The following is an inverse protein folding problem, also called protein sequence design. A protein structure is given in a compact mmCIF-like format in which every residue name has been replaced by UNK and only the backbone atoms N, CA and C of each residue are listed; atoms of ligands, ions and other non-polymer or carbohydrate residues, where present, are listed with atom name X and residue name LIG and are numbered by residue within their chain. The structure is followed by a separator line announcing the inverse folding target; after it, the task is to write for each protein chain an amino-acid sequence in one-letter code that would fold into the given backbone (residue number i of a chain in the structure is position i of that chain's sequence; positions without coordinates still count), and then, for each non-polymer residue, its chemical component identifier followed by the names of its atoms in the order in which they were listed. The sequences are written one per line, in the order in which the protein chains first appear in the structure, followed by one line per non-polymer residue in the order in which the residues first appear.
data_IF_198011572887
#
_entry.id   IF_198011572887
#
_cell.length_a   1.000
_cell.length_b   1.000
_cell.length_c   1.000
_cell.angle_alpha   90.00
_cell.angle_beta   90.00
_cell.angle_gamma   90.00
#
_symmetry.space_group_name_H-M   'P 1'
#
loop_
_entity.id
_entity.type
_entity.pdbx_description
1 polymer ?
#
# COMPACT_ATOMS: atom_id res chain seq x y z
N UNK A 1 -40.53 17.04 7.21
CA UNK A 1 -41.06 16.48 5.55
C UNK A 1 -42.02 15.52 6.14
N UNK A 2 -42.90 14.92 5.59
CA UNK A 2 -44.05 14.14 5.37
C UNK A 2 -42.95 12.68 4.37
N UNK A 3 -43.47 11.66 4.75
CA UNK A 3 -42.84 10.46 4.49
C UNK A 3 -42.57 10.48 2.63
N UNK A 4 -43.96 10.27 2.21
CA UNK A 4 -43.97 10.54 0.50
C UNK A 4 -43.11 11.51 0.02
N UNK A 5 -42.87 12.38 0.26
CA UNK A 5 -42.22 14.02 -0.15
C UNK A 5 -40.92 13.59 0.25
N UNK A 6 -40.73 13.13 1.54
CA UNK A 6 -38.91 12.60 1.55
C UNK A 6 -38.27 11.65 0.64
N UNK A 7 -39.50 10.56 0.32
CA UNK A 7 -39.43 9.56 -0.57
C UNK A 7 -39.13 10.05 -1.91
N UNK A 8 -39.98 10.83 -2.62
CA UNK A 8 -39.91 11.47 -3.71
C UNK A 8 -38.74 12.11 -4.04
N UNK A 9 -38.58 12.83 -3.20
CA UNK A 9 -37.34 13.65 -3.30
C UNK A 9 -35.84 12.59 -3.10
N UNK A 10 -36.04 11.78 -2.21
CA UNK A 10 -34.65 10.45 -2.25
C UNK A 10 -34.83 10.03 -3.78
N UNK A 11 -35.88 9.29 -4.26
CA UNK A 11 -36.08 8.77 -5.78
C UNK A 11 -35.79 10.22 -7.04
N UNK A 12 -36.18 10.95 -6.69
CA UNK A 12 -35.80 12.45 -7.90
C UNK A 12 -34.30 12.70 -7.68
N UNK A 13 -33.39 12.35 -6.65
CA UNK A 13 -31.50 12.84 -6.32
C UNK A 13 -31.38 11.53 -6.28
N UNK A 14 -32.06 9.72 -6.86
CA UNK A 14 -31.61 8.77 -7.07
C UNK A 14 -31.16 9.02 -8.98
N UNK A 15 -32.29 9.13 -9.05
CA UNK A 15 -32.32 9.55 -10.46
C UNK A 15 -31.51 10.27 -11.24
N UNK A 16 -32.10 11.49 -10.83
CA UNK A 16 -30.69 12.05 -11.46
C UNK A 16 -28.58 11.91 -11.21
N UNK A 17 -28.94 11.00 -10.13
CA UNK A 17 -27.15 10.33 -10.16
C UNK A 17 -26.96 9.33 -10.79
N UNK A 18 -27.79 9.05 -11.73
CA UNK A 18 -28.24 7.38 -12.19
C UNK A 18 -28.03 5.97 -11.26
N UNK A 19 -28.63 6.24 -10.54
CA UNK A 19 -28.70 4.98 -9.27
C UNK A 19 -29.40 3.78 -10.11
N UNK A 20 -28.42 2.53 -9.54
CA UNK A 20 -28.28 1.76 -10.57
C UNK A 20 -29.83 1.12 -10.00
N UNK A 21 -30.48 0.04 -11.27
CA UNK A 21 -32.02 -0.37 -11.27
C UNK A 21 -32.37 -0.95 -9.83
N UNK A 22 -31.89 -1.84 -9.26
CA UNK A 22 -32.44 -2.92 -8.01
C UNK A 22 -32.40 -2.24 -6.57
N UNK A 23 -30.86 -0.88 -6.37
CA UNK A 23 -30.87 -0.06 -5.33
C UNK A 23 -32.07 0.83 -5.15
N UNK A 24 -32.31 1.71 -6.44
CA UNK A 24 -34.04 2.54 -6.98
C UNK A 24 -34.76 1.77 -6.71
N UNK A 25 -34.84 0.32 -7.30
CA UNK A 25 -36.54 -0.37 -6.64
C UNK A 25 -36.69 -1.11 -5.06
N UNK A 26 -35.62 -0.97 -4.59
CA UNK A 26 -35.20 -0.81 -2.94
C UNK A 26 -36.02 0.29 -2.73
N UNK A 27 -35.64 1.57 -2.75
CA UNK A 27 -35.72 2.44 -2.06
C UNK A 27 -37.14 2.90 -2.55
N UNK A 28 -37.68 2.77 -3.76
CA UNK A 28 -39.00 3.01 -4.50
C UNK A 28 -39.93 1.64 -3.22
N UNK A 29 -39.88 0.92 -3.38
CA UNK A 29 -40.14 -0.08 -2.27
C UNK A 29 -40.65 0.28 -0.79
N UNK A 30 -39.95 1.03 -0.39
CA UNK A 30 -39.58 1.49 0.90
C UNK A 30 -41.08 1.70 1.17
N UNK A 31 -41.60 1.21 2.19
CA UNK A 31 -42.67 2.25 3.39
C UNK A 31 -42.37 2.88 4.70
N UNK A 32 -41.82 2.65 4.76
CA UNK A 32 -41.18 3.76 6.09
C UNK A 32 -39.95 5.03 6.27
N UNK A 33 -39.84 5.17 6.71
CA UNK A 33 -38.78 6.66 6.97
C UNK A 33 -37.36 5.59 7.48
N UNK A 34 -37.57 4.51 8.28
CA UNK A 34 -36.73 3.24 8.73
C UNK A 34 -35.84 2.68 7.39
N UNK A 35 -36.87 1.84 6.88
CA UNK A 35 -36.95 0.86 5.42
C UNK A 35 -36.07 2.02 4.04
N UNK A 36 -36.59 3.42 4.37
CA UNK A 36 -35.86 4.62 3.02
C UNK A 36 -34.06 4.49 4.03
N UNK A 37 -34.08 4.73 5.04
CA UNK A 37 -32.69 5.25 5.66
C UNK A 37 -32.17 3.82 5.53
N UNK A 38 -32.35 2.87 5.50
CA UNK A 38 -31.55 1.20 5.42
C UNK A 38 -31.00 1.39 4.44
N UNK A 39 -31.87 1.61 2.80
CA UNK A 39 -31.57 1.62 1.63
C UNK A 39 -30.34 2.52 1.94
N UNK A 40 -30.58 3.91 2.27
CA UNK A 40 -29.49 4.72 2.07
C UNK A 40 -28.17 4.66 2.95
N UNK A 41 -28.02 3.63 4.06
CA UNK A 41 -27.53 3.38 4.75
C UNK A 41 -26.56 2.09 4.06
N UNK A 42 -26.81 1.28 3.72
CA UNK A 42 -26.40 0.25 2.53
C UNK A 42 -25.59 0.58 1.56
N UNK A 43 -26.33 1.95 1.10
CA UNK A 43 -25.50 2.38 -0.12
C UNK A 43 -24.76 4.14 0.29
N UNK A 44 -24.65 4.09 1.55
CA UNK A 44 -24.71 5.52 1.78
C UNK A 44 -22.95 5.91 1.66
N UNK A 45 -22.11 5.23 1.20
CA UNK A 45 -20.63 5.42 0.57
C UNK A 45 -21.00 5.85 -0.79
N UNK A 46 -21.82 5.55 -2.14
CA UNK A 46 -22.38 5.89 -3.33
C UNK A 46 -23.04 7.16 -3.36
N UNK A 47 -24.15 7.04 -2.03
CA UNK A 47 -24.72 8.19 -2.39
C UNK A 47 -23.90 9.57 -1.70
N UNK A 48 -22.79 9.50 -1.07
CA UNK A 48 -21.95 10.50 -0.61
C UNK A 48 -20.61 10.80 -1.93
N UNK A 49 -20.24 9.87 -2.62
CA UNK A 49 -19.69 9.95 -3.59
C UNK A 49 -20.71 10.51 -4.84
N UNK A 50 -21.60 10.17 -5.14
CA UNK A 50 -22.03 10.93 -5.90
C UNK A 50 -22.53 12.37 -5.91
N UNK A 51 -22.36 12.95 -5.13
CA UNK A 51 -23.25 14.21 -4.39
C UNK A 51 -24.59 14.01 -4.69
N UNK A 52 -25.42 12.78 -4.54
CA UNK A 52 -26.55 12.50 -4.30
C UNK A 52 -27.47 13.17 -2.85
N UNK A 53 -26.94 12.88 -1.57
CA UNK A 53 -27.26 13.50 -0.46
C UNK A 53 -25.32 13.91 0.54
N UNK A 54 -25.85 15.18 1.32
CA UNK A 54 -25.11 15.01 1.71
C UNK A 54 -25.31 15.43 3.85
N UNK A 55 -24.09 15.94 4.33
CA UNK A 55 -24.64 15.68 5.93
C UNK A 55 -25.61 16.18 6.38
N UNK A 56 -25.85 17.54 5.69
CA UNK A 56 -26.90 18.21 6.36
C UNK A 56 -28.34 17.67 6.48
N UNK A 57 -28.31 17.42 4.94
CA UNK A 57 -29.62 16.64 4.25
C UNK A 57 -30.27 15.68 5.41
N UNK A 58 -29.24 14.10 5.62
CA UNK A 58 -29.20 13.43 6.58
C UNK A 58 -29.52 13.95 8.09
N UNK A 59 -29.39 14.80 8.38
CA UNK A 59 -29.60 15.52 9.92
C UNK A 59 -30.81 16.17 10.05
N UNK A 60 -30.99 16.90 8.86
CA UNK A 60 -32.61 17.34 8.62
C UNK A 60 -33.54 16.66 8.72
N UNK A 61 -33.28 15.51 7.73
CA UNK A 61 -34.22 14.85 7.55
C UNK A 61 -33.99 13.30 8.29
N UNK A 62 -33.39 12.50 9.04
CA UNK A 62 -32.71 11.30 9.17
C UNK A 62 -32.66 11.28 11.34
N UNK A 63 -32.09 12.21 11.70
CA UNK A 63 -31.48 12.44 12.86
C UNK A 63 -32.64 11.90 13.81
N UNK A 64 -33.64 11.80 13.83
CA UNK A 64 -34.68 10.72 14.97
C UNK A 64 -33.95 8.97 15.03
N UNK A 65 -33.62 8.47 13.46
CA UNK A 65 -33.23 7.38 13.47
C UNK A 65 -31.56 6.67 13.74
N UNK A 66 -31.09 8.63 14.20
CA UNK A 66 -29.13 7.76 14.10
C UNK A 66 -29.00 7.16 14.69
N UNK A 67 -29.26 6.99 15.87
CA UNK A 67 -28.88 6.13 17.02
C UNK A 67 -29.38 4.44 16.85
N UNK A 68 -30.63 4.20 16.15
CA UNK A 68 -30.94 3.10 15.73
C UNK A 68 -30.13 2.19 14.59
N UNK A 69 -29.52 3.52 13.85
CA UNK A 69 -28.84 2.98 12.69
C UNK A 69 -27.10 2.80 13.03
N UNK A 70 -27.11 3.30 13.95
CA UNK A 70 -25.34 3.36 14.32
C UNK A 70 -24.74 4.92 13.85
N UNK A 71 -25.30 5.50 13.59
CA UNK A 71 -25.00 7.12 12.85
C UNK A 71 -24.26 7.76 13.67
N UNK A 72 -23.18 8.52 13.67
CA UNK A 72 -22.94 9.41 14.32
C UNK A 72 -22.16 10.96 13.78
N UNK A 73 -22.71 12.31 13.92
CA UNK A 73 -22.27 13.35 13.12
C UNK A 73 -21.38 14.12 13.65
N UNK A 74 -21.46 14.70 14.93
CA UNK A 74 -20.10 15.52 15.44
C UNK A 74 -19.50 15.15 17.13
N UNK A 75 -18.34 15.23 17.08
CA UNK A 75 -17.62 15.26 17.95
C UNK A 75 -16.93 13.79 18.11
N UNK A 76 -16.03 13.71 19.29
CA UNK A 76 -15.63 12.13 19.56
C UNK A 76 -16.65 11.23 20.22
N UNK A 77 -16.45 9.93 19.43
CA UNK A 77 -17.20 8.78 19.98
C UNK A 77 -16.60 7.95 20.32
N UNK A 78 -16.76 7.29 21.95
CA UNK A 78 -15.97 6.34 21.93
C UNK A 78 -17.51 4.64 21.47
N UNK A 79 -17.11 3.28 21.42
CA UNK A 79 -17.74 2.53 21.22
C UNK A 79 -17.29 1.24 21.95
N UNK A 80 -18.13 0.58 22.13
CA UNK A 80 -17.53 -1.25 22.21
C UNK A 80 -18.47 -2.00 21.25
N UNK A 81 -17.99 -2.88 21.08
CA UNK A 81 -18.67 -4.25 20.21
C UNK A 81 -19.94 -3.88 19.10
N UNK A 82 -19.33 -2.94 18.18
CA UNK A 82 -20.15 -2.25 17.42
C UNK A 82 -19.60 -2.03 15.67
N UNK A 83 -20.50 -2.11 14.32
CA UNK A 83 -20.17 -1.30 13.14
C UNK A 83 -20.76 -0.09 13.60
N UNK A 84 -20.10 0.94 12.68
CA UNK A 84 -20.81 2.57 13.20
C UNK A 84 -20.34 2.92 11.80
N UNK A 85 -21.01 4.12 11.36
CA UNK A 85 -21.01 5.35 10.50
C UNK A 85 -21.14 6.61 11.22
N UNK A 86 -19.55 7.25 10.13
CA UNK A 86 -19.93 8.87 10.75
C UNK A 86 -19.94 9.63 9.85
N UNK A 87 -20.74 10.49 9.93
CA UNK A 87 -21.09 11.84 9.00
C UNK A 87 -20.29 13.01 9.36
N UNK A 88 -19.95 13.08 8.69
CA UNK A 88 -19.14 14.91 8.72
C UNK A 88 -18.15 14.89 9.47
N UNK A 89 -17.70 16.10 10.04
CA UNK A 89 -15.72 16.41 10.47
C UNK A 89 -15.83 15.90 12.19
N UNK A 90 -16.49 14.38 12.14
CA UNK A 90 -16.48 13.62 13.55
C UNK A 90 -15.14 13.28 13.21
N UNK A 91 -14.75 12.46 14.93
CA UNK A 91 -13.56 11.51 14.85
C UNK A 91 -14.28 10.30 15.41
N UNK A 92 -13.90 9.25 15.65
CA UNK A 92 -14.26 7.95 16.05
C UNK A 92 -13.35 6.82 16.62
N UNK A 93 -14.08 6.42 18.02
CA UNK A 93 -12.65 5.44 18.65
C UNK A 93 -13.77 3.80 18.46
N UNK A 94 -13.33 2.70 17.92
CA UNK A 94 -14.04 1.93 18.44
C UNK A 94 -12.58 0.98 19.29
N UNK A 95 -13.21 0.75 20.60
CA UNK A 95 -12.49 -0.30 21.23
C UNK A 95 -13.00 -1.45 21.69
N UNK A 96 -12.51 -2.54 21.04
CA UNK A 96 -12.99 -3.47 21.42
C UNK A 96 -12.19 -4.98 22.40
N UNK A 97 -13.14 -6.11 22.85
CA UNK A 97 -12.09 -6.77 23.39
C UNK A 97 -13.11 -7.68 22.80
N UNK A 98 -12.59 -9.43 22.30
CA UNK A 98 -12.84 -10.22 21.81
C UNK A 98 -14.15 -10.64 21.02
N UNK A 99 -14.00 -9.35 20.00
CA UNK A 99 -14.82 -8.94 18.61
C UNK A 99 -14.82 -10.07 17.30
N UNK A 100 -15.95 -10.61 16.86
CA UNK A 100 -15.97 -11.05 15.85
C UNK A 100 -15.82 -10.17 14.80
N UNK A 101 -15.98 -8.84 14.59
CA UNK A 101 -16.02 -7.59 13.86
C UNK A 101 -15.74 -5.99 14.63
N UNK A 102 -14.96 -5.28 14.06
CA UNK A 102 -15.30 -3.97 14.82
C UNK A 102 -14.95 -3.05 12.91
N UNK A 103 -15.77 -2.34 12.34
CA UNK A 103 -16.05 -1.59 11.43
C UNK A 103 -16.28 -0.10 11.63
N UNK A 104 -15.57 0.92 11.26
CA UNK A 104 -15.94 1.78 11.32
C UNK A 104 -15.99 2.32 9.65
N UNK A 105 -17.16 3.58 9.02
CA UNK A 105 -17.28 3.79 7.89
C UNK A 105 -17.12 5.13 7.91
N UNK A 106 -16.60 6.09 7.53
CA UNK A 106 -16.75 7.20 7.45
C UNK A 106 -17.12 8.48 6.30
N UNK A 107 -18.10 9.38 6.23
CA UNK A 107 -17.87 10.39 5.42
C UNK A 107 -17.26 11.74 5.68
N UNK A 108 -16.47 11.96 5.08
CA UNK A 108 -15.79 13.39 5.49
C UNK A 108 -15.15 13.85 6.98
N UNK A 109 -14.42 12.62 7.19
CA UNK A 109 -14.30 12.83 8.93
C UNK A 109 -12.60 13.24 9.38
N UNK A 110 -12.80 13.71 10.58
CA UNK A 110 -11.38 13.85 10.77
C UNK A 110 -10.37 13.15 11.04
N UNK A 111 -11.03 11.78 11.59
CA UNK A 111 -10.45 10.59 12.11
C UNK A 111 -11.24 9.17 12.48
N UNK A 112 -10.95 8.17 11.97
CA UNK A 112 -11.31 6.92 12.23
C UNK A 112 -10.30 5.88 12.80
N UNK A 113 -10.47 5.41 14.25
CA UNK A 113 -9.53 4.73 15.27
C UNK A 113 -10.28 3.59 15.30
N UNK A 114 -9.56 2.53 14.85
CA UNK A 114 -9.89 1.10 15.72
C UNK A 114 -9.24 0.35 17.10
N UNK A 115 -9.13 0.35 17.87
CA UNK A 115 -8.50 -0.57 18.70
C UNK A 115 -8.62 -1.88 19.04
N UNK A 116 -8.33 -3.11 19.05
CA UNK A 116 -8.70 -4.07 19.37
C UNK A 116 -7.79 -5.22 20.18
N UNK A 117 -8.09 -5.77 20.89
CA UNK A 117 -7.59 -6.99 21.78
C UNK A 117 -8.46 -8.21 21.43
N UNK A 118 -7.97 -8.97 20.40
CA UNK A 118 -8.70 -10.23 19.80
C UNK A 118 -9.82 -9.61 18.98
N UNK A 119 -9.69 -10.09 17.77
CA UNK A 119 -10.45 -9.62 16.62
C UNK A 119 -10.54 -10.65 15.39
N UNK A 120 -11.61 -11.32 14.80
CA UNK A 120 -11.70 -11.93 13.49
C UNK A 120 -11.25 -10.69 12.17
N UNK A 121 -12.07 -9.62 12.48
CA UNK A 121 -11.37 -8.38 11.49
C UNK A 121 -11.78 -7.50 12.14
N UNK A 122 -10.85 -5.98 11.48
CA UNK A 122 -11.13 -5.02 11.63
C UNK A 122 -10.88 -3.90 11.03
N UNK A 123 -12.14 -2.91 10.40
CA UNK A 123 -11.81 -2.56 9.25
C UNK A 123 -12.44 -1.31 8.93
N UNK A 124 -11.79 -0.19 8.56
CA UNK A 124 -11.91 1.14 8.27
C UNK A 124 -12.33 1.57 7.14
N UNK A 125 -13.00 1.95 6.42
CA UNK A 125 -13.76 2.41 4.86
C UNK A 125 -13.97 4.27 5.22
N UNK A 126 -13.10 4.50 4.83
CA UNK A 126 -13.25 6.03 4.32
C UNK A 126 -13.61 7.17 2.93
N UNK A 127 -14.58 8.10 2.74
CA UNK A 127 -14.62 8.84 1.91
C UNK A 127 -14.29 10.50 2.27
N UNK A 128 -12.85 10.86 2.36
CA UNK A 128 -12.30 11.43 2.98
C UNK A 128 -12.16 11.54 4.32
N UNK A 129 -10.59 11.40 5.03
CA UNK A 129 -10.30 11.87 6.15
C UNK A 129 -9.18 12.18 6.50
N UNK A 130 -8.24 13.27 7.57
CA UNK A 130 -7.53 13.10 7.65
C UNK A 130 -6.83 12.26 8.40
N UNK A 131 -7.31 10.98 9.30
CA UNK A 131 -6.26 9.91 9.32
C UNK A 131 -7.12 8.61 9.51
N UNK A 132 -6.74 7.67 8.85
CA UNK A 132 -7.00 6.25 8.90
C UNK A 132 -6.32 5.44 10.28
N UNK A 133 -6.72 4.59 11.46
CA UNK A 133 -5.87 4.20 11.88
C UNK A 133 -6.26 3.11 12.77
N UNK A 134 -5.73 1.55 12.43
CA UNK A 134 -6.43 0.28 13.14
C UNK A 134 -4.97 -0.13 13.77
N UNK A 135 -5.05 -0.82 15.29
CA UNK A 135 -4.25 -0.99 16.06
C UNK A 135 -4.89 -2.43 16.87
N UNK A 136 -4.09 -3.25 16.61
CA UNK A 136 -4.50 -4.62 17.14
C UNK A 136 -3.70 -5.53 17.95
N UNK A 137 -3.86 -6.10 19.16
CA UNK A 137 -3.05 -7.39 19.48
C UNK A 137 -3.17 -8.21 18.30
N UNK A 138 -4.09 -9.07 18.63
CA UNK A 138 -4.47 -10.23 17.33
C UNK A 138 -5.57 -10.20 16.76
N UNK A 139 -5.35 -10.58 15.71
CA UNK A 139 -6.45 -10.40 14.63
C UNK A 139 -6.38 -10.99 13.26
N UNK A 140 -7.09 -11.91 12.55
CA UNK A 140 -7.13 -12.56 11.37
C UNK A 140 -7.28 -11.52 10.47
N UNK A 141 -7.90 -10.36 10.14
CA UNK A 141 -7.55 -9.10 9.27
C UNK A 141 -7.77 -8.15 9.76
N UNK A 142 -6.73 -6.91 9.39
CA UNK A 142 -6.80 -5.61 9.56
C UNK A 142 -6.86 -4.67 7.95
N UNK A 143 -7.69 -4.13 7.50
CA UNK A 143 -7.67 -3.32 6.68
C UNK A 143 -8.39 -2.02 6.88
N UNK A 144 -7.93 -1.36 5.88
CA UNK A 144 -8.31 0.22 5.87
C UNK A 144 -8.42 0.29 4.02
N UNK A 145 -9.37 1.06 3.78
CA UNK A 145 -9.39 1.67 2.40
C UNK A 145 -10.07 2.91 2.46
N UNK A 146 -9.30 3.63 1.78
CA UNK A 146 -9.46 4.74 1.51
C UNK A 146 -9.74 5.97 0.47
N UNK A 147 -10.87 6.70 -0.02
CA UNK A 147 -10.51 7.69 -1.14
C UNK A 147 -10.27 9.05 -0.50
N UNK A 148 -8.91 9.52 -0.84
CA UNK A 148 -8.76 11.00 0.06
C UNK A 148 -8.79 10.97 1.24
N UNK A 149 -7.50 10.64 1.77
CA UNK A 149 -6.83 10.51 3.08
C UNK A 149 -5.45 10.84 3.37
N UNK A 150 -5.48 11.75 4.14
CA UNK A 150 -3.86 12.56 4.70
C UNK A 150 -2.76 11.22 5.05
N UNK A 151 -3.30 10.57 6.16
CA UNK A 151 -2.73 9.05 6.37
C UNK A 151 -3.88 8.14 6.93
N UNK A 152 -3.24 6.70 5.95
CA UNK A 152 -3.47 5.26 7.01
C UNK A 152 -2.70 5.03 7.08
N UNK A 153 -2.74 3.91 8.78
CA UNK A 153 -2.02 2.89 9.26
C UNK A 153 -2.73 2.07 10.09
N UNK A 154 -1.60 0.90 9.89
CA UNK A 154 -2.36 -0.48 10.62
C UNK A 154 -0.92 -0.48 11.61
N UNK A 155 -0.81 -0.98 13.12
CA UNK A 155 -0.43 -1.59 13.59
C UNK A 155 -1.24 -2.52 14.32
N UNK A 156 -0.10 -4.02 13.94
CA UNK A 156 -0.95 -5.20 14.83
C UNK A 156 0.52 -5.43 15.56
N UNK A 157 0.67 -6.53 16.53
CA UNK A 157 0.88 -7.58 17.18
C UNK A 157 1.33 -8.44 16.40
N UNK A 158 -0.07 -9.43 15.90
CA UNK A 158 -0.38 -10.90 15.49
C UNK A 158 -1.24 -10.68 14.24
N UNK A 159 -1.13 -10.91 13.36
CA UNK A 159 -2.08 -10.98 12.12
C UNK A 159 -1.99 -11.90 10.80
N UNK A 160 -3.01 -12.28 10.65
CA UNK A 160 -2.97 -13.22 9.61
C UNK A 160 -2.79 -12.23 8.45
N UNK A 161 -3.49 -11.03 7.97
CA UNK A 161 -3.90 -10.12 7.21
C UNK A 161 -3.43 -8.74 7.65
N UNK A 162 -2.88 -7.97 7.20
CA UNK A 162 -2.57 -6.28 7.41
C UNK A 162 -2.91 -6.14 6.13
N UNK A 163 -4.02 -5.22 5.25
CA UNK A 163 -3.99 -4.23 3.69
C UNK A 163 -4.38 -2.99 3.65
N UNK A 164 -3.78 -2.02 3.35
CA UNK A 164 -4.45 -0.73 2.90
C UNK A 164 -4.20 -0.64 1.69
N UNK A 165 -5.56 0.42 1.31
CA UNK A 165 -6.21 0.50 -0.31
C UNK A 165 -6.31 1.78 -0.15
N UNK A 166 -5.94 2.94 -0.96
CA UNK A 166 -6.12 3.67 -1.13
C UNK A 166 -6.05 4.41 -2.49
N UNK A 167 -6.87 5.43 -2.71
CA UNK A 167 -6.71 6.25 -3.81
C UNK A 167 -6.93 7.85 -3.20
N UNK A 168 -5.80 8.29 -3.80
CA UNK A 168 -5.01 9.96 -3.00
C UNK A 168 -4.73 9.87 -1.73
N UNK A 169 -3.40 9.36 -1.09
CA UNK A 169 -3.14 9.41 0.11
C UNK A 169 -1.63 10.25 0.27
N UNK A 170 -1.91 10.95 1.04
CA UNK A 170 -0.21 11.49 1.80
C UNK A 170 0.82 10.23 1.97
N UNK A 171 0.20 9.46 3.12
CA UNK A 171 1.19 8.38 3.41
C UNK A 171 0.08 6.73 3.94
N UNK A 172 0.64 5.97 3.25
CA UNK A 172 0.23 4.72 3.96
C UNK A 172 0.93 3.65 4.70
N UNK A 173 0.97 3.56 5.80
CA UNK A 173 2.08 2.82 6.63
C UNK A 173 1.30 1.04 7.37
N UNK A 174 1.88 0.14 6.98
CA UNK A 174 1.74 -1.02 7.73
C UNK A 174 2.95 -1.54 9.13
N UNK A 175 2.78 -1.97 10.40
CA UNK A 175 3.75 -1.82 11.17
C UNK A 175 3.02 -3.41 11.71
N UNK A 176 4.50 -4.32 11.67
CA UNK A 176 3.37 -5.56 12.32
C UNK A 176 4.83 -6.30 13.01
N UNK A 177 4.20 -7.11 14.34
CA UNK A 177 5.44 -7.91 14.84
C UNK A 177 5.68 -9.21 14.33
N UNK A 178 4.21 -9.73 14.03
CA UNK A 178 4.07 -11.29 13.10
C UNK A 178 3.01 -10.70 11.84
N UNK A 179 3.21 -11.27 11.04
CA UNK A 179 1.86 -11.43 10.09
C UNK A 179 2.10 -12.11 8.97
N UNK A 180 0.91 -13.28 8.43
CA UNK A 180 1.32 -13.91 7.23
C UNK A 180 1.66 -12.94 5.96
N UNK A 181 0.81 -12.15 5.90
CA UNK A 181 0.94 -11.30 5.04
C UNK A 181 0.83 -9.64 5.32
N UNK A 182 1.31 -8.29 4.95
CA UNK A 182 1.21 -7.35 4.68
C UNK A 182 1.26 -6.56 3.60
N UNK A 183 0.16 -5.89 3.25
CA UNK A 183 -0.42 -5.28 1.59
C UNK A 183 -0.52 -4.25 1.62
N UNK A 184 0.32 -3.22 0.90
CA UNK A 184 -0.21 -1.68 1.12
C UNK A 184 0.01 -1.70 -0.98
N UNK A 185 -1.90 -1.05 -1.05
CA UNK A 185 -1.87 -0.35 -2.81
C UNK A 185 -2.34 0.53 -2.95
N UNK A 186 -1.77 1.79 -3.84
CA UNK A 186 -2.42 3.05 -3.79
C UNK A 186 -2.05 3.33 -4.95
N UNK A 187 -3.30 4.48 -5.51
CA UNK A 187 -3.21 5.12 -6.44
C UNK A 187 -2.70 6.59 -6.21
N UNK A 188 -1.88 7.32 -6.47
CA UNK A 188 -1.49 8.70 -6.32
C UNK A 188 -0.86 8.67 -4.31
N UNK A 189 0.02 7.97 -3.88
CA UNK A 189 0.73 8.55 -2.74
C UNK A 189 2.02 9.28 -2.57
N UNK A 190 2.01 10.39 -1.76
CA UNK A 190 3.68 10.70 -1.49
C UNK A 190 4.52 9.50 -0.66
N UNK A 191 4.35 8.19 0.29
CA UNK A 191 4.67 7.62 0.60
C UNK A 191 4.03 6.12 1.37
N UNK A 192 4.54 5.08 0.61
CA UNK A 192 4.46 3.58 0.98
C UNK A 192 5.28 3.11 2.28
N UNK A 193 4.90 2.76 3.06
CA UNK A 193 5.76 1.73 4.34
C UNK A 193 5.57 0.48 4.82
N UNK A 194 6.02 -0.72 4.31
CA UNK A 194 5.99 -1.57 5.49
C UNK A 194 7.08 -2.11 6.83
N UNK A 195 6.91 -2.19 7.62
CA UNK A 195 7.60 -2.71 8.37
C UNK A 195 7.27 -3.79 9.52
N UNK A 196 8.20 -4.80 9.53
CA UNK A 196 7.37 -6.10 10.06
C UNK A 196 8.73 -7.13 10.68
N UNK A 197 8.72 -7.46 11.70
CA UNK A 197 9.91 -8.16 12.22
C UNK A 197 9.57 -9.95 11.85
N UNK A 198 8.63 -10.37 11.66
CA UNK A 198 8.30 -11.82 10.87
C UNK A 198 7.36 -11.91 9.83
N UNK A 199 7.37 -12.17 8.71
CA UNK A 199 6.33 -12.12 7.54
C UNK A 199 6.01 -13.00 6.59
N UNK A 200 5.22 -14.02 6.41
CA UNK A 200 5.52 -14.67 4.89
C UNK A 200 5.86 -13.68 3.43
N UNK A 201 4.82 -12.65 4.08
CA UNK A 201 5.05 -11.49 2.26
C UNK A 201 4.73 -10.19 2.91
N UNK A 202 5.58 -9.00 2.42
CA UNK A 202 5.59 -7.52 2.46
C UNK A 202 5.02 -7.41 0.97
N UNK A 203 4.01 -6.74 0.54
CA UNK A 203 3.69 -6.28 -0.35
C UNK A 203 3.08 -4.76 -0.71
N UNK A 204 4.03 -4.16 -1.42
CA UNK A 204 3.30 -2.60 -1.52
C UNK A 204 3.56 -2.50 -3.65
N UNK A 205 1.85 -2.13 -4.16
CA UNK A 205 2.04 -1.95 -5.17
C UNK A 205 1.68 -0.23 -5.33
N UNK A 206 2.32 0.51 -6.35
CA UNK A 206 2.24 1.85 -6.46
C UNK A 206 2.18 2.06 -7.53
N UNK A 207 1.09 3.07 -7.91
CA UNK A 207 0.50 3.75 -8.83
C UNK A 207 0.71 5.72 -9.23
N UNK A 208 2.20 5.85 -9.14
CA UNK A 208 2.65 7.11 -8.37
C UNK A 208 2.78 7.31 -7.01
N UNK A 209 4.43 7.56 -7.03
CA UNK A 209 4.61 7.64 -5.47
C UNK A 209 6.09 8.78 -5.32
N UNK A 210 6.27 9.18 -4.56
CA UNK A 210 7.56 9.43 -3.92
C UNK A 210 8.32 8.56 -3.16
N UNK A 211 7.81 7.84 -2.59
CA UNK A 211 8.77 6.72 -1.90
C UNK A 211 7.92 5.42 -1.25
N UNK A 212 8.50 4.16 -2.14
CA UNK A 212 7.95 2.94 -1.79
C UNK A 212 8.98 2.17 -0.85
N UNK A 213 8.53 2.04 0.82
CA UNK A 213 9.57 0.92 1.64
C UNK A 213 9.43 -0.04 2.36
N UNK A 214 9.82 -1.21 2.15
CA UNK A 214 10.12 -2.13 2.66
C UNK A 214 11.46 -2.19 4.18
N UNK A 215 10.62 -2.65 5.22
CA UNK A 215 11.90 -2.68 5.63
C UNK A 215 10.71 -4.16 7.05
N UNK A 216 11.86 -5.74 6.31
CA UNK A 216 12.13 -6.79 7.72
C UNK A 216 12.69 -7.34 8.31
N UNK A 217 12.95 -7.52 9.45
CA UNK A 217 13.99 -8.83 10.03
C UNK A 217 14.03 -9.82 9.34
N UNK A 218 12.82 -10.69 9.20
CA UNK A 218 12.37 -12.10 8.49
C UNK A 218 11.37 -11.99 7.68
N UNK A 219 11.48 -12.59 6.77
CA UNK A 219 10.13 -12.90 5.78
C UNK A 219 10.60 -13.79 4.64
N UNK A 220 9.73 -14.56 4.20
CA UNK A 220 9.71 -15.63 3.27
C UNK A 220 9.77 -14.39 1.62
N UNK A 221 9.02 -13.48 1.61
CA UNK A 221 8.65 -12.43 0.70
C UNK A 221 8.83 -11.54 0.78
N UNK A 222 9.33 -9.85 0.01
CA UNK A 222 9.46 -8.58 0.30
C UNK A 222 9.64 -8.43 -1.40
N UNK A 223 8.45 -7.14 -1.68
CA UNK A 223 8.27 -6.86 -2.89
C UNK A 223 7.65 -5.49 -3.15
N UNK A 224 8.23 -4.69 -4.26
CA UNK A 224 7.91 -3.83 -4.54
C UNK A 224 7.03 -3.36 -5.83
N UNK A 225 6.24 -3.71 -6.21
CA UNK A 225 5.81 -2.90 -8.09
C UNK A 225 5.25 -1.29 -7.98
N UNK A 226 5.87 -0.71 -8.95
CA UNK A 226 5.74 1.17 -8.93
C UNK A 226 5.45 0.97 -10.54
N UNK A 227 4.57 1.46 -10.85
CA UNK A 227 4.37 2.67 -12.10
C UNK A 227 4.43 4.19 -11.53
N UNK A 228 5.73 5.02 -11.88
CA UNK A 228 5.99 6.00 -11.61
C UNK A 228 6.11 6.82 -10.32
N UNK A 229 7.62 6.01 -9.40
CA UNK A 229 7.92 6.21 -8.67
C UNK A 229 9.16 7.33 -8.11
N UNK A 230 9.79 8.34 -7.02
CA UNK A 230 11.01 8.78 -7.31
C UNK A 230 12.28 7.55 -6.17
N UNK A 231 11.68 6.85 -5.57
CA UNK A 231 12.23 5.42 -4.91
C UNK A 231 11.67 4.30 -4.15
N UNK A 232 12.41 3.08 -4.72
CA UNK A 232 11.68 1.84 -4.07
C UNK A 232 12.77 1.47 -3.59
N UNK A 233 12.59 1.24 -2.35
CA UNK A 233 13.39 0.52 -1.32
C UNK A 233 12.98 -0.80 -0.19
N UNK A 234 13.94 -1.61 -0.64
CA UNK A 234 13.75 -2.86 0.56
C UNK A 234 14.94 -2.94 1.37
N UNK A 235 14.54 -3.09 2.26
CA UNK A 235 15.80 -3.38 4.05
C UNK A 235 15.40 -4.97 4.91
N UNK A 236 16.33 -6.09 4.42
CA UNK A 236 15.83 -7.04 5.30
C UNK A 236 16.86 -7.43 5.74
N UNK A 237 16.88 -8.07 6.89
CA UNK A 237 17.93 -9.32 7.98
C UNK A 237 17.13 -10.35 7.96
N UNK A 238 17.24 -11.45 6.27
CA UNK A 238 16.70 -12.60 6.42
C UNK A 238 15.47 -12.89 5.43
N UNK A 239 15.91 -12.89 4.14
CA UNK A 239 14.83 -13.15 3.40
C UNK A 239 15.13 -14.51 2.38
N UNK A 240 14.31 -14.98 1.92
CA UNK A 240 14.40 -16.01 0.77
C UNK A 240 14.25 -15.05 -0.51
N UNK A 241 13.22 -14.36 -0.87
CA UNK A 241 13.15 -13.18 -1.50
C UNK A 241 13.12 -12.25 -1.27
N UNK A 242 13.45 -10.56 -2.15
CA UNK A 242 13.56 -9.20 -2.05
C UNK A 242 13.37 -8.83 -3.52
N UNK A 243 12.79 -8.40 -4.11
CA UNK A 243 12.44 -8.07 -5.58
C UNK A 243 11.66 -6.59 -5.45
N UNK A 244 12.16 -5.90 -6.93
CA UNK A 244 11.63 -4.99 -7.00
C UNK A 244 11.57 -4.44 -8.44
N UNK A 245 10.19 -4.05 -8.86
CA UNK A 245 9.81 -4.26 -10.17
C UNK A 245 9.28 -2.45 -10.33
N UNK A 246 9.88 -1.77 -11.14
CA UNK A 246 9.26 -0.71 -11.51
C UNK A 246 9.38 -0.18 -13.10
N UNK A 247 8.41 0.87 -13.49
CA UNK A 247 8.36 1.27 -14.75
C UNK A 247 8.41 2.93 -14.51
N UNK A 248 9.45 3.19 -14.63
CA UNK A 248 10.15 4.40 -14.35
C UNK A 248 10.34 5.14 -12.83
N UNK A 249 11.57 4.99 -12.50
CA UNK A 249 12.23 5.14 -11.50
C UNK A 249 13.64 6.12 -10.90
N UNK A 250 13.96 7.35 -9.91
CA UNK A 250 14.86 7.21 -9.98
C UNK A 250 15.70 6.82 -9.31
N UNK A 251 14.94 5.70 -8.64
CA UNK A 251 16.22 4.79 -7.46
C UNK A 251 15.43 3.85 -7.12
N UNK A 252 16.09 2.55 -7.78
CA UNK A 252 15.84 1.41 -7.23
C UNK A 252 16.74 0.51 -5.94
N UNK A 253 16.38 0.35 -4.87
CA UNK A 253 17.69 0.03 -4.08
C UNK A 253 17.24 -1.66 -2.84
N UNK A 254 17.98 -2.53 -2.82
CA UNK A 254 17.86 -3.37 -2.37
C UNK A 254 18.57 -3.59 -1.03
N UNK A 255 18.44 -4.11 0.19
CA UNK A 255 19.87 -3.81 1.09
C UNK A 255 19.23 -5.32 1.87
N UNK A 256 19.96 -6.40 2.19
CA UNK A 256 19.98 -7.87 2.93
C UNK A 256 21.18 -8.01 3.59
N UNK A 257 20.46 -8.27 4.66
CA UNK A 257 21.66 -9.58 5.66
C UNK A 257 21.69 -10.74 5.39
N UNK A 258 21.68 -11.98 4.33
CA UNK A 258 21.33 -13.38 3.98
C UNK A 258 20.13 -13.14 3.41
N UNK A 259 20.06 -13.45 2.09
CA UNK A 259 18.73 -13.81 1.50
C UNK A 259 19.42 -14.92 0.06
N UNK A 260 18.48 -15.96 -0.30
CA UNK A 260 18.54 -16.61 -1.01
C UNK A 260 18.49 -15.68 -2.83
N UNK A 261 17.72 -14.85 -3.07
CA UNK A 261 17.64 -14.25 -4.06
C UNK A 261 17.52 -12.66 -3.73
N UNK A 262 18.18 -11.57 -4.35
CA UNK A 262 17.56 -10.43 -4.49
C UNK A 262 17.47 -9.68 -5.94
N UNK A 263 16.35 -9.56 -6.20
CA UNK A 263 16.07 -8.82 -7.87
C UNK A 263 15.69 -7.51 -8.01
N UNK A 264 16.19 -7.17 -8.56
CA UNK A 264 15.28 -5.79 -9.27
C UNK A 264 15.25 -5.70 -10.61
N UNK A 265 13.92 -5.57 -11.47
CA UNK A 265 13.83 -5.10 -12.83
C UNK A 265 13.43 -3.89 -12.98
N UNK A 266 14.36 -2.96 -13.73
CA UNK A 266 13.76 -1.52 -13.78
C UNK A 266 13.51 -1.41 -15.60
N UNK A 267 12.39 -0.62 -15.53
CA UNK A 267 12.68 0.44 -17.45
C UNK A 267 11.90 1.90 -17.07
N UNK A 268 13.60 1.72 -17.30
CA UNK A 268 13.55 3.48 -17.63
C UNK A 268 13.93 4.01 -15.51
N UNK A 269 15.22 3.78 -15.82
CA UNK A 269 15.56 4.47 -14.09
C UNK A 269 17.22 4.90 -13.85
N UNK A 270 17.49 5.84 -13.44
CA UNK A 270 18.26 6.88 -12.65
C UNK A 270 19.33 5.52 -12.59
N UNK A 271 19.49 4.94 -11.42
CA UNK A 271 19.91 3.67 -10.29
C UNK A 271 19.02 2.88 -10.09
N UNK A 272 19.72 1.74 -10.17
CA UNK A 272 19.39 0.37 -9.64
C UNK A 272 20.54 -0.03 -8.46
N UNK A 273 20.13 -0.62 -7.28
CA UNK A 273 21.54 -0.56 -6.27
C UNK A 273 21.11 -1.85 -5.68
N UNK A 274 21.99 -3.30 -6.03
CA UNK A 274 21.69 -4.16 -4.61
C UNK A 274 22.97 -4.45 -4.08
N UNK A 275 22.69 -4.55 -2.76
CA UNK A 275 23.59 -4.48 -1.62
C UNK A 275 23.22 -5.97 -0.56
N UNK A 276 24.25 -7.03 -0.66
CA UNK A 276 23.98 -7.86 0.58
C UNK A 276 25.53 -8.60 0.85
N UNK A 277 24.75 -9.18 2.52
CA UNK A 277 25.95 -9.33 2.58
C UNK A 277 25.67 -11.04 3.54
N UNK A 278 25.71 -12.30 2.26
CA UNK A 278 25.34 -13.55 2.67
C UNK A 278 24.13 -13.74 1.10
N UNK A 279 24.48 -13.95 -0.28
CA UNK A 279 22.74 -14.43 -0.36
C UNK A 279 23.30 -15.40 -2.07
N UNK A 280 22.61 -16.42 -2.09
CA UNK A 280 22.65 -17.15 -3.55
C UNK A 280 23.05 -16.38 -4.72
N UNK A 281 21.56 -15.39 -4.54
CA UNK A 281 21.73 -14.52 -6.28
C UNK A 281 21.50 -13.53 -5.94
N UNK A 282 22.20 -12.35 -6.47
CA UNK A 282 22.24 -11.26 -6.69
C UNK A 282 21.73 -10.65 -8.25
N UNK A 283 20.39 -10.17 -8.76
CA UNK A 283 20.48 -10.02 -9.86
C UNK A 283 19.52 -8.28 -10.15
N UNK A 284 20.04 -7.61 -11.48
CA UNK A 284 19.82 -6.63 -11.58
C UNK A 284 19.54 -7.14 -13.35
N UNK A 285 18.21 -6.18 -13.52
CA UNK A 285 17.80 -6.34 -15.25
C UNK A 285 17.31 -4.83 -15.28
N UNK A 286 17.99 -4.30 -15.97
CA UNK A 286 17.33 -2.71 -16.59
C UNK A 286 17.51 -2.28 -18.61
N UNK A 287 16.45 -2.14 -18.76
CA UNK A 287 16.32 -1.12 -20.18
C UNK A 287 16.54 0.53 -19.73
N UNK A 288 17.46 0.88 -20.16
CA UNK A 288 17.65 2.69 -20.14
C UNK A 288 18.18 2.62 -18.67
N UNK A 289 19.03 2.97 -17.83
CA UNK A 289 19.45 2.87 -16.97
C UNK A 289 20.58 3.89 -16.94
N UNK A 290 20.86 4.93 -15.90
CA UNK A 290 22.39 5.62 -15.67
C UNK A 290 23.29 4.72 -15.11
N UNK A 291 22.77 4.00 -14.05
CA UNK A 291 23.60 2.94 -13.72
C UNK A 291 23.08 1.90 -12.92
N UNK A 292 23.64 0.97 -12.83
CA UNK A 292 23.50 -0.34 -12.06
C UNK A 292 24.33 -1.38 -11.56
N UNK A 293 24.29 -1.14 -9.94
CA UNK A 293 25.77 -1.51 -8.94
C UNK A 293 25.26 -2.94 -8.18
N UNK A 294 25.54 -4.09 -8.33
CA UNK A 294 25.99 -4.78 -7.20
C UNK A 294 27.06 -4.78 -6.36
N UNK A 295 26.62 -5.11 -4.73
CA UNK A 295 27.72 -4.88 -3.79
C UNK A 295 27.43 -6.20 -3.28
N UNK A 296 28.54 -7.13 -3.37
CA UNK A 296 28.30 -8.41 -2.37
C UNK A 296 29.12 -8.68 -1.60
N UNK A 297 28.72 -9.56 -0.36
CA UNK A 297 29.79 -10.09 0.38
C UNK A 297 29.40 -11.68 0.46
N UNK A 298 29.91 -12.53 -0.17
CA UNK A 298 30.03 -14.13 0.07
C UNK A 298 28.60 -14.42 -0.91
N UNK A 299 28.56 -13.88 -1.95
CA UNK A 299 27.34 -14.22 -2.50
C UNK A 299 27.98 -15.22 -3.71
N UNK A 300 26.85 -16.67 -3.88
CA UNK A 300 27.44 -17.70 -5.28
C UNK A 300 27.18 -16.84 -6.59
N UNK A 301 26.22 -15.86 -6.62
CA UNK A 301 26.05 -15.55 -8.27
C UNK A 301 25.89 -13.69 -8.44
N UNK A 302 26.43 -12.94 -8.82
CA UNK A 302 25.98 -11.44 -9.14
C UNK A 302 25.72 -11.31 -10.69
N UNK A 303 24.34 -10.97 -11.08
CA UNK A 303 24.06 -10.64 -12.73
C UNK A 303 23.59 -9.20 -12.76
N UNK A 304 24.46 -8.51 -13.92
CA UNK A 304 23.74 -7.04 -14.20
C UNK A 304 23.58 -7.30 -15.71
N UNK A 305 22.19 -7.07 -16.22
CA UNK A 305 21.56 -7.42 -17.61
C UNK A 305 21.28 -5.93 -17.82
N UNK A 306 22.00 -5.62 -19.00
CA UNK A 306 21.32 -3.95 -19.15
C UNK A 306 21.04 -3.81 -20.83
N UNK A 307 20.07 -2.87 -21.41
CA UNK A 307 20.23 -2.42 -22.07
C UNK A 307 20.18 -1.25 -22.81
N UNK A 308 21.02 -0.57 -22.91
CA UNK A 308 21.44 1.02 -22.81
C UNK A 308 21.72 1.89 -21.99
N UNK A 309 22.51 1.11 -20.99
CA UNK A 309 22.98 1.77 -19.48
C UNK A 309 24.10 2.09 -19.36
N UNK A 310 24.73 3.74 -19.01
CA UNK A 310 25.77 3.93 -19.12
C UNK A 310 26.72 3.87 -18.05
N UNK A 311 26.25 2.88 -16.93
CA UNK A 311 27.31 2.32 -16.33
C UNK A 311 27.07 1.06 -15.63
N UNK A 312 27.84 0.06 -15.25
CA UNK A 312 27.31 -1.31 -14.82
C UNK A 312 28.51 -1.77 -13.78
N UNK A 313 27.95 -1.93 -12.57
CA UNK A 313 29.25 -2.37 -11.74
C UNK A 313 29.16 -3.40 -10.71
N UNK A 314 29.63 -5.16 -10.67
CA UNK A 314 30.03 -5.57 -9.63
C UNK A 314 30.91 -5.28 -8.76
N UNK A 315 30.59 -5.81 -7.37
CA UNK A 315 31.58 -5.44 -6.34
C UNK A 315 31.51 -6.96 -5.57
N UNK A 316 32.09 -7.69 -6.18
CA UNK A 316 32.05 -9.24 -5.38
C UNK A 316 33.40 -9.28 -3.96
N UNK A 317 33.34 -9.66 -2.72
CA UNK A 317 34.62 -10.07 -1.90
C UNK A 317 34.09 -11.75 -1.74
N UNK A 318 34.98 -12.70 -2.12
CA UNK A 318 34.41 -13.83 -2.40
C UNK A 318 32.98 -14.23 -2.58
N UNK A 319 33.29 -14.53 -4.13
CA UNK A 319 31.74 -14.93 -4.68
C UNK A 319 32.14 -15.67 -5.62
N UNK A 320 31.40 -16.59 -6.36
CA UNK A 320 31.74 -18.10 -7.13
C UNK A 320 31.49 -17.54 -8.78
N UNK A 321 30.48 -16.35 -9.16
CA UNK A 321 30.40 -15.60 -10.06
C UNK A 321 30.35 -14.16 -10.24
N UNK A 322 30.26 -13.96 -11.03
CA UNK A 322 29.89 -12.39 -11.68
C UNK A 322 29.68 -12.20 -13.24
N UNK A 323 28.39 -11.87 -13.64
CA UNK A 323 28.09 -11.90 -14.77
C UNK A 323 27.03 -10.46 -15.11
N UNK A 324 27.93 -10.13 -16.10
CA UNK A 324 27.68 -8.65 -17.20
C UNK A 324 26.76 -9.62 -18.33
N UNK A 325 25.74 -8.90 -19.01
CA UNK A 325 24.84 -9.24 -20.40
C UNK A 325 24.52 -7.72 -20.66
N UNK A 326 25.15 -6.94 -21.54
CA UNK A 326 25.46 -5.70 -22.31
C UNK A 326 24.76 -5.74 -24.01
N UNK A 327 23.66 -5.17 -23.76
CA UNK A 327 23.32 -5.28 -25.17
C UNK A 327 22.66 -3.26 -25.91
N UNK A 328 23.19 -3.19 -26.64
CA UNK A 328 23.58 -1.66 -27.15
C UNK A 328 25.20 -0.97 -27.06
N UNK A 329 25.13 0.17 -27.32
CA UNK A 329 26.34 1.07 -27.37
C UNK A 329 26.47 1.86 -25.65
N UNK A 330 27.99 1.39 -25.06
CA UNK A 330 28.30 2.09 -23.70
C UNK A 330 28.61 1.42 -23.01
N UNK A 331 29.49 1.13 -21.77
CA UNK A 331 29.82 0.79 -20.35
C UNK A 331 30.54 0.59 -19.92
N UNK A 332 30.96 1.46 -18.76
CA UNK A 332 31.94 1.10 -18.05
C UNK A 332 31.80 -0.08 -17.03
N UNK A 333 33.04 -1.21 -17.24
CA UNK A 333 32.63 -1.99 -15.95
C UNK A 333 33.50 -1.91 -14.93
N UNK A 334 33.55 -2.15 -14.02
CA UNK A 334 34.41 -2.29 -12.93
C UNK A 334 34.07 -3.82 -11.89
N UNK A 335 34.95 -4.74 -12.26
CA UNK A 335 35.01 -5.59 -11.68
C UNK A 335 36.10 -5.50 -11.07
N UNK A 336 36.04 -5.79 -8.80
CA UNK A 336 37.41 -5.36 -8.55
C UNK A 336 37.79 -6.75 -7.76
N UNK A 337 37.63 -7.73 -8.35
CA UNK A 337 37.91 -9.29 -7.62
C UNK A 337 39.01 -9.79 -8.48
N UNK A 338 39.23 -9.03 -9.82
CA UNK A 338 40.76 -9.35 -10.62
C UNK A 338 40.88 -8.61 -11.78
N UNK A 339 40.09 -7.60 -12.29
CA UNK A 339 40.75 -7.24 -13.98
C UNK A 339 39.44 -6.08 -13.42
N UNK A 340 40.21 -4.88 -14.28
CA UNK A 340 39.28 -3.75 -14.46
C UNK A 340 38.91 -3.67 -15.64
N UNK A 341 37.83 -3.91 -16.48
CA UNK A 341 37.56 -3.90 -17.40
C UNK A 341 36.97 -2.70 -18.45
N UNK A 342 37.71 -1.71 -19.20
CA UNK A 342 37.44 -0.35 -19.88
C UNK A 342 36.63 -0.95 -20.82
N UNK A 343 35.40 -0.65 -21.04
CA UNK A 343 35.14 -0.79 -22.68
C UNK A 343 34.64 0.66 -23.05
N UNK A 344 35.40 1.13 -24.19
CA UNK A 344 35.41 2.63 -24.38
C UNK A 344 35.08 2.24 -25.97
N UNK A 345 34.02 3.24 -26.43
CA UNK A 345 33.93 2.95 -28.07
C UNK A 345 35.43 2.96 -28.64
N UNK A 346 34.81 1.85 -30.15
CA UNK A 346 36.05 1.41 -31.04
C UNK A 346 37.48 0.93 -30.75
N UNK A 347 37.34 0.67 -29.74
CA UNK A 347 39.44 -0.04 -29.06
C UNK A 347 38.88 -0.85 -27.89
N UNK A 348 39.23 -2.12 -28.19
CA UNK A 348 38.79 -3.38 -27.07
C UNK A 348 40.67 -2.37 -26.65
N UNK A 349 40.32 -2.23 -25.37
CA UNK A 349 41.68 -1.81 -25.01
C UNK A 349 41.72 -2.96 -23.42
N UNK A 350 42.04 -3.91 -22.90
CA UNK A 350 42.22 -4.76 -21.92
C UNK A 350 43.28 -4.12 -21.46
N UNK A 351 43.10 -3.32 -20.27
CA UNK A 351 44.61 -2.69 -19.24
C UNK A 351 44.44 -3.49 -18.04
N UNK A 352 45.13 -4.69 -18.23
CA UNK A 352 45.89 -5.26 -17.16
C UNK A 352 46.24 -4.69 -16.10
N UNK A 353 45.80 -3.53 -14.84
CA UNK A 353 46.75 -3.34 -14.12
C UNK A 353 47.16 -3.94 -12.67
N UNK A 354 48.73 -4.30 -13.15
CA UNK A 354 49.55 -4.82 -12.19
C UNK A 354 49.27 -4.44 -10.99
#
# INVERSE_FOLDING_TARGET
MEFNQLKQDVLDRAKKCQACQPEYKRAYKSESKRELLQVIVDNIVWAYKEKMLDTQYMIDNFSDLFEEFGIYTTGLHEFKDKSVTLLGSSSATIKTLDSSSATIKTLDSSSATIETWGSSSATIKTLGSSSATIKTLDSSSATIETWGSSSATIKTLDSSSATIETWGSSSATIKTLDSSSATIETWGSSSATIKTLGSSSATIKTLGSSSATIKTLDSSSATIETWGSSSATIKTLGSSSATIKTLGSSSATIKTLDSSSATIETWGSSSATIKTLGSSSATIKTLDSSSATIKTLGSSSATIETWGSSSATIETLDSSSATYVLKGDYSTIKDLNKLKLFVKKSKFEIIEVE
#
